data_IF_208936305944
#
_entry.id   IF_208936305944
#
_cell.length_a   1.000
_cell.length_b   1.000
_cell.length_c   1.000
_cell.angle_alpha   90.00
_cell.angle_beta   90.00
_cell.angle_gamma   90.00
#
_symmetry.space_group_name_H-M   'P 1'
#
loop_
_entity.id
_entity.type
_entity.pdbx_description
1 polymer ?
#
# COMPACT_ATOMS: atom_id res chain seq x y z
N UNK A 1 30.66 11.81 7.16
CA UNK A 1 29.67 13.13 7.44
C UNK A 1 28.46 13.06 7.84
N UNK A 2 26.99 12.28 8.45
CA UNK A 2 25.57 12.45 8.73
C UNK A 2 25.02 14.29 8.24
N UNK A 3 25.11 14.03 6.48
CA UNK A 3 24.18 15.40 6.24
C UNK A 3 23.11 15.45 7.03
N UNK A 4 22.44 16.74 7.87
CA UNK A 4 21.64 16.97 8.92
C UNK A 4 20.75 16.76 7.64
N UNK A 5 19.49 16.02 7.67
CA UNK A 5 17.71 15.89 6.36
C UNK A 5 17.61 17.51 7.08
N UNK A 6 16.94 18.08 6.00
CA UNK A 6 16.64 19.38 6.60
C UNK A 6 15.18 19.56 5.30
N UNK A 7 14.08 19.38 6.44
CA UNK A 7 13.23 19.72 5.60
C UNK A 7 11.86 20.40 6.33
N UNK A 8 10.66 21.04 6.01
CA UNK A 8 10.05 22.21 6.95
C UNK A 8 8.97 20.96 7.48
N UNK A 9 8.19 19.84 7.20
CA UNK A 9 7.84 19.39 7.66
C UNK A 9 8.24 18.13 8.84
N UNK A 10 9.38 18.21 8.71
CA UNK A 10 10.19 17.17 9.90
C UNK A 10 10.26 17.41 11.25
N UNK A 11 10.53 19.40 11.47
CA UNK A 11 9.93 20.26 12.49
C UNK A 11 8.37 20.09 12.98
N UNK A 12 7.77 20.31 12.17
CA UNK A 12 6.39 19.99 12.29
C UNK A 12 5.48 18.36 13.00
N UNK A 13 6.18 17.62 12.02
CA UNK A 13 5.52 16.34 12.38
C UNK A 13 6.29 16.32 13.97
N UNK A 14 7.57 16.51 14.47
CA UNK A 14 8.49 15.95 15.71
C UNK A 14 7.76 17.48 16.87
N UNK A 15 7.13 18.78 16.52
CA UNK A 15 6.29 19.57 17.73
C UNK A 15 4.69 18.85 17.75
N UNK A 16 4.08 18.43 16.69
CA UNK A 16 3.14 17.51 16.99
C UNK A 16 2.75 16.45 17.34
N UNK A 17 3.59 15.78 16.87
CA UNK A 17 3.60 14.23 17.48
C UNK A 17 4.86 13.68 18.43
N UNK A 18 4.67 14.91 19.57
CA UNK A 18 6.44 14.30 20.34
C UNK A 18 6.21 12.77 20.75
N UNK A 19 5.31 12.00 20.62
CA UNK A 19 5.80 10.64 21.10
C UNK A 19 5.34 9.85 20.35
N UNK A 20 5.81 9.81 18.92
CA UNK A 20 5.78 9.17 17.34
C UNK A 20 6.95 9.22 17.51
N UNK A 21 7.73 8.06 17.31
CA UNK A 21 9.10 8.37 16.76
C UNK A 21 9.20 7.90 15.49
N UNK A 22 9.04 8.84 14.56
CA UNK A 22 9.55 8.76 13.27
C UNK A 22 11.03 8.51 12.35
N UNK A 23 11.14 7.61 11.44
CA UNK A 23 12.51 7.45 10.92
C UNK A 23 12.62 8.11 9.55
N UNK A 24 13.14 8.63 9.62
CA UNK A 24 14.08 9.92 8.21
C UNK A 24 14.46 9.33 7.32
N UNK A 25 14.27 8.94 6.08
CA UNK A 25 15.28 8.80 4.65
C UNK A 25 15.25 10.21 3.57
N UNK A 26 16.47 10.01 2.85
CA UNK A 26 16.67 10.68 2.03
C UNK A 26 17.42 10.22 0.79
N UNK A 27 16.68 10.05 -0.18
CA UNK A 27 17.44 9.43 -1.59
C UNK A 27 16.95 10.65 -2.68
N UNK A 28 18.30 10.88 -3.44
CA UNK A 28 18.23 11.94 -4.12
C UNK A 28 16.91 12.95 -4.51
N UNK A 29 17.22 13.63 -3.21
CA UNK A 29 16.43 14.49 -2.63
C UNK A 29 15.03 14.10 -2.17
N UNK A 30 14.88 13.35 -2.50
CA UNK A 30 13.24 12.61 -2.04
C UNK A 30 13.42 12.17 -0.58
N UNK A 31 12.66 13.03 0.32
CA UNK A 31 12.41 12.63 1.68
C UNK A 31 11.56 11.63 2.04
N UNK A 32 11.54 10.50 2.60
CA UNK A 32 10.79 9.62 2.88
C UNK A 32 10.22 9.35 4.58
N UNK A 33 9.55 9.73 4.87
CA UNK A 33 9.38 9.48 6.50
C UNK A 33 8.27 8.18 6.77
N UNK A 34 8.98 7.09 7.58
CA UNK A 34 8.80 6.10 8.19
C UNK A 34 7.50 5.94 9.07
N UNK A 35 5.92 6.04 8.57
CA UNK A 35 4.78 6.35 9.54
C UNK A 35 4.62 4.94 9.88
N UNK A 36 4.56 4.48 11.44
CA UNK A 36 3.62 3.56 12.05
C UNK A 36 2.35 3.16 11.66
N UNK A 37 1.90 1.88 11.19
CA UNK A 37 0.62 1.64 10.68
C UNK A 37 -0.74 2.55 11.39
N UNK A 38 -0.46 2.48 12.81
CA UNK A 38 -1.44 3.14 13.47
C UNK A 38 -1.52 4.63 13.89
N UNK A 39 -0.83 5.35 13.18
CA UNK A 39 -0.33 6.56 13.11
C UNK A 39 -0.68 7.21 11.91
N UNK A 40 -1.06 6.49 10.33
CA UNK A 40 -1.14 6.57 9.44
C UNK A 40 -2.10 7.89 9.37
N UNK A 41 -3.23 7.61 9.50
CA UNK A 41 -4.36 9.14 9.55
C UNK A 41 -4.38 9.86 9.86
N UNK A 42 -4.18 10.15 11.43
CA UNK A 42 -3.81 11.32 12.12
C UNK A 42 -2.66 11.61 11.62
N UNK A 43 -1.33 11.28 10.89
CA UNK A 43 -0.12 11.95 10.44
C UNK A 43 -1.03 12.64 8.99
N UNK A 44 -0.98 12.10 8.16
CA UNK A 44 -2.35 12.31 6.76
C UNK A 44 -2.93 13.46 7.35
N UNK A 45 -3.77 13.54 8.22
CA UNK A 45 -4.76 14.45 8.51
C UNK A 45 -3.86 15.38 8.65
N UNK A 46 -3.13 15.95 9.60
CA UNK A 46 -2.25 16.99 9.94
C UNK A 46 -1.61 17.51 8.89
N UNK A 47 -0.66 16.45 7.84
CA UNK A 47 0.08 17.22 7.01
C UNK A 47 -0.71 17.47 6.03
N UNK A 48 -2.21 17.12 5.68
CA UNK A 48 -2.89 18.00 4.78
C UNK A 48 -3.76 19.35 5.30
N UNK A 49 -3.84 19.13 6.53
CA UNK A 49 -4.66 20.34 7.16
C UNK A 49 -3.89 21.30 7.69
N UNK A 50 -2.69 20.88 8.18
CA UNK A 50 -1.65 22.06 8.75
C UNK A 50 -1.19 23.06 7.15
N UNK A 51 -1.64 24.37 7.98
CA UNK A 51 -1.17 25.75 7.05
C UNK A 51 -0.03 25.96 6.30
N UNK A 52 1.45 25.60 7.26
CA UNK A 52 2.14 25.81 7.07
C UNK A 52 2.62 24.23 5.61
N UNK A 53 2.40 23.41 5.84
CA UNK A 53 2.45 21.93 4.86
C UNK A 53 1.41 22.09 4.13
N UNK A 54 -0.03 21.76 4.02
CA UNK A 54 -1.01 21.99 3.74
C UNK A 54 -0.52 20.88 1.90
N UNK A 55 -0.55 19.43 2.51
CA UNK A 55 -0.29 18.31 1.32
C UNK A 55 -1.18 18.02 0.89
N UNK A 56 -1.88 19.13 0.28
CA UNK A 56 -3.57 18.84 -0.54
C UNK A 56 -3.63 17.92 -1.80
N UNK A 57 -2.41 17.46 -2.24
CA UNK A 57 -2.58 16.45 -3.41
C UNK A 57 -1.70 15.36 -3.11
N UNK A 58 -2.49 13.77 -3.35
CA UNK A 58 -1.48 12.86 -3.49
C UNK A 58 -1.87 12.46 -5.06
N UNK A 59 -0.65 12.44 -5.07
CA UNK A 59 0.06 12.07 -6.79
C UNK A 59 0.53 11.02 -6.43
N UNK A 60 0.92 9.84 -5.94
CA UNK A 60 1.12 8.88 -5.92
C UNK A 60 1.01 7.69 -5.15
N UNK A 61 -0.17 6.66 -4.96
CA UNK A 61 0.02 5.32 -3.69
C UNK A 61 0.46 3.95 -4.56
N UNK A 62 1.24 3.51 -3.47
CA UNK A 62 2.14 1.91 -4.14
C UNK A 62 2.27 1.35 -3.28
N UNK A 63 2.48 -0.24 -3.66
CA UNK A 63 2.91 -0.95 -2.88
C UNK A 63 3.38 -1.55 -3.30
N UNK A 64 4.98 -2.28 -2.31
CA UNK A 64 6.05 -2.93 -2.56
C UNK A 64 5.94 -4.56 -1.72
N UNK A 65 6.52 -5.50 -2.53
CA UNK A 65 7.06 -6.61 -1.89
C UNK A 65 8.35 -6.58 -1.54
N UNK A 66 8.66 -6.72 -0.24
CA UNK A 66 10.32 -7.10 -0.32
C UNK A 66 10.84 -8.06 -0.14
N UNK A 67 9.93 -9.66 -0.06
CA UNK A 67 10.52 -10.90 -0.22
C UNK A 67 11.79 -11.33 -0.43
N UNK A 68 12.19 -10.73 -1.54
CA UNK A 68 13.66 -11.27 -1.32
C UNK A 68 14.57 -9.94 -2.02
N UNK A 69 13.96 -9.44 -1.06
CA UNK A 69 15.08 -7.70 -1.31
C UNK A 69 16.03 -7.97 0.28
N UNK A 70 17.47 -7.90 -0.07
CA UNK A 70 18.10 -7.98 0.94
C UNK A 70 18.21 -7.43 2.10
N UNK A 71 18.22 -8.40 3.52
CA UNK A 71 18.34 -7.57 4.25
C UNK A 71 16.92 -6.70 4.52
N UNK A 72 15.95 -6.93 4.28
CA UNK A 72 14.93 -6.23 4.10
C UNK A 72 14.31 -6.78 5.76
N UNK A 73 13.81 -6.04 6.81
CA UNK A 73 13.08 -6.15 7.86
C UNK A 73 11.54 -6.63 8.08
N UNK A 74 11.12 -5.90 6.76
CA UNK A 74 9.72 -6.54 6.69
C UNK A 74 9.16 -6.53 5.25
N UNK A 75 8.11 -6.96 5.48
CA UNK A 75 7.27 -8.66 4.06
C UNK A 75 6.83 -7.04 3.20
N UNK A 76 5.75 -6.25 3.44
CA UNK A 76 5.48 -5.18 2.74
C UNK A 76 6.06 -3.88 3.08
N UNK A 77 5.60 -2.59 2.35
CA UNK A 77 5.23 -1.02 2.02
C UNK A 77 4.42 -0.69 1.14
N UNK A 78 4.21 0.05 2.17
CA UNK A 78 3.30 1.54 1.21
C UNK A 78 3.46 2.37 1.40
N UNK A 79 3.79 2.87 -0.18
CA UNK A 79 4.27 4.38 -0.10
C UNK A 79 3.56 5.22 -0.85
N UNK A 80 3.44 6.31 0.10
CA UNK A 80 2.66 7.67 0.13
C UNK A 80 3.43 9.30 -0.99
N UNK A 81 3.19 9.16 -2.41
CA UNK A 81 3.54 10.50 -2.44
C UNK A 81 2.54 11.65 -2.18
N UNK A 82 3.21 12.38 -1.66
CA UNK A 82 2.40 13.54 -1.08
C UNK A 82 3.12 15.01 -1.58
N UNK A 83 2.17 16.14 -2.40
CA UNK A 83 2.46 17.30 -3.00
C UNK A 83 1.76 18.26 -2.43
N UNK A 84 2.77 19.59 -1.29
CA UNK A 84 1.58 20.51 -1.32
C UNK A 84 1.99 21.61 -2.35
N UNK A 85 1.04 21.66 -3.47
CA UNK A 85 1.19 22.82 -4.01
C UNK A 85 1.24 24.10 -4.08
N UNK A 86 0.72 24.53 -2.63
CA UNK A 86 0.93 25.89 -2.46
C UNK A 86 2.38 26.22 -1.96
N UNK A 87 2.98 25.22 -1.25
CA UNK A 87 4.30 25.74 -0.70
C UNK A 87 5.29 24.59 -1.91
N UNK A 88 5.36 24.39 -2.34
CA UNK A 88 5.80 23.77 -3.48
C UNK A 88 7.04 22.60 -3.21
N UNK A 89 6.11 21.63 -2.17
CA UNK A 89 7.24 20.43 -1.34
C UNK A 89 6.50 19.22 -1.08
N UNK A 90 7.47 18.17 -1.49
CA UNK A 90 7.06 16.83 -1.57
C UNK A 90 7.57 16.26 -0.67
N UNK A 91 7.14 14.88 -0.20
CA UNK A 91 6.93 14.54 0.67
C UNK A 91 7.18 12.90 0.52
N UNK A 92 7.18 11.64 1.03
CA UNK A 92 7.21 10.69 0.69
C UNK A 92 6.76 9.98 2.42
N UNK A 93 5.37 9.20 2.33
CA UNK A 93 5.08 8.45 3.88
C UNK A 93 5.84 7.12 3.41
N UNK A 94 6.10 6.48 4.22
CA UNK A 94 6.21 4.54 4.06
C UNK A 94 5.74 4.09 5.19
N UNK A 95 4.38 3.09 4.95
CA UNK A 95 4.06 2.48 6.32
C UNK A 95 4.61 1.02 5.74
N UNK A 96 5.14 0.37 6.80
CA UNK A 96 5.88 -1.27 6.26
C UNK A 96 4.44 -2.17 7.43
N UNK A 97 4.15 -3.12 6.92
CA UNK A 97 3.28 -4.34 7.08
C UNK A 97 4.23 -6.07 6.83
N UNK A 98 3.27 -6.50 7.95
CA UNK A 98 4.32 -7.49 8.04
C UNK A 98 2.69 -8.72 7.60
N UNK A 99 2.61 -9.97 7.26
CA UNK A 99 1.80 -10.76 6.97
C UNK A 99 1.52 -11.63 8.73
N UNK A 100 0.41 -11.98 9.28
CA UNK A 100 0.67 -12.80 10.68
C UNK A 100 0.09 -13.79 10.39
N UNK A 101 -0.17 -14.38 8.90
CA UNK A 101 -0.21 -15.51 8.37
C UNK A 101 0.49 -16.27 7.54
N UNK A 102 1.20 -17.00 7.71
CA UNK A 102 2.39 -17.15 6.54
C UNK A 102 1.86 -18.17 5.69
N UNK A 103 0.70 -18.29 5.03
CA UNK A 103 0.03 -19.05 4.42
C UNK A 103 0.47 -18.41 2.75
N UNK A 104 1.22 -18.73 2.06
CA UNK A 104 1.66 -18.63 0.76
C UNK A 104 0.48 -18.53 -0.50
N UNK A 105 0.32 -17.49 -0.48
CA UNK A 105 -0.76 -17.11 -1.55
C UNK A 105 0.28 -18.46 -3.32
N UNK A 106 -0.59 -19.49 -3.21
CA UNK A 106 0.18 -20.42 -4.18
C UNK A 106 0.35 -21.60 -4.43
N UNK A 107 -0.10 -21.83 -3.27
CA UNK A 107 0.00 -23.42 -2.88
C UNK A 107 -0.84 -24.06 -3.96
N UNK A 108 -0.36 -25.22 -4.97
CA UNK A 108 -1.61 -25.82 -5.99
C UNK A 108 -2.45 -26.36 -5.45
N UNK A 109 -3.66 -26.39 -5.52
CA UNK A 109 -4.74 -26.92 -4.79
C UNK A 109 -5.58 -25.72 -3.56
N UNK A 110 -5.18 -24.64 -3.47
CA UNK A 110 -5.44 -23.76 -2.80
C UNK A 110 -7.13 -23.70 -2.99
N UNK A 111 -7.82 -24.04 -2.68
CA UNK A 111 -9.61 -23.89 -2.79
C UNK A 111 -9.43 -22.61 -3.20
N UNK A 112 -10.33 -21.72 -3.89
CA UNK A 112 -11.00 -20.27 -3.76
C UNK A 112 -11.68 -19.85 -3.05
N UNK A 113 -10.62 -19.08 -1.48
CA UNK A 113 -11.50 -18.65 -0.60
C UNK A 113 -12.84 -18.25 -1.17
N UNK A 114 -13.82 -18.40 -0.11
CA UNK A 114 -14.84 -17.49 -0.74
C UNK A 114 -14.99 -16.26 0.15
N UNK A 115 -15.84 -15.85 -0.91
CA UNK A 115 -15.94 -14.17 -0.65
C UNK A 115 -15.68 -13.68 0.44
N UNK A 116 -16.38 -14.27 1.44
CA UNK A 116 -16.57 -13.41 2.74
C UNK A 116 -15.28 -13.54 3.50
N UNK A 117 -14.85 -14.62 2.93
CA UNK A 117 -13.04 -14.84 3.84
C UNK A 117 -11.93 -13.73 3.11
N UNK A 118 -12.56 -13.42 2.03
CA UNK A 118 -11.44 -11.72 1.29
C UNK A 118 -12.10 -10.64 2.15
N UNK A 119 -13.40 -10.77 2.88
CA UNK A 119 -13.80 -9.65 3.47
C UNK A 119 -12.59 -9.12 4.56
N UNK A 120 -12.16 -10.32 4.94
CA UNK A 120 -11.40 -10.07 6.38
C UNK A 120 -9.84 -9.94 6.16
N UNK A 121 -8.87 -10.54 5.35
CA UNK A 121 -7.94 -10.51 4.98
C UNK A 121 -6.69 -10.90 5.67
N UNK A 122 -5.91 -10.13 5.75
CA UNK A 122 -4.78 -11.16 6.94
C UNK A 122 -4.38 -9.76 8.07
N UNK A 123 -5.13 -10.11 9.19
CA UNK A 123 -4.61 -9.24 10.16
C UNK A 123 -3.30 -8.07 10.03
N UNK A 124 -2.38 -8.69 9.79
CA UNK A 124 -1.21 -8.07 9.77
C UNK A 124 -0.95 -7.53 8.40
N UNK A 125 -1.54 -7.64 7.41
CA UNK A 125 -2.16 -6.74 6.10
C UNK A 125 -3.24 -5.45 6.05
N UNK A 126 -3.19 -5.25 6.94
CA UNK A 126 -3.91 -4.24 7.46
C UNK A 126 -4.19 -2.76 7.45
N UNK A 127 -4.48 -1.56 6.83
CA UNK A 127 -4.09 -0.29 6.94
C UNK A 127 -5.42 0.32 6.99
N UNK A 128 -5.76 1.84 7.49
CA UNK A 128 -6.45 2.36 7.00
C UNK A 128 -6.84 3.23 5.97
N UNK A 129 -7.61 3.57 4.99
CA UNK A 129 -7.63 3.89 4.21
C UNK A 129 -7.56 5.66 4.17
N UNK A 130 -6.71 6.27 3.08
CA UNK A 130 -6.35 7.43 3.26
C UNK A 130 -8.05 8.12 2.21
N UNK A 131 -9.02 7.73 1.99
CA UNK A 131 -9.80 8.11 1.25
C UNK A 131 -10.71 9.18 1.44
N UNK A 132 -10.82 8.95 2.61
CA UNK A 132 -11.38 10.18 3.26
C UNK A 132 -10.52 11.88 3.28
N UNK A 133 -9.18 11.56 2.88
CA UNK A 133 -8.08 12.88 3.30
C UNK A 133 -8.13 13.20 1.49
N UNK A 134 -8.02 12.23 0.91
CA UNK A 134 -7.69 12.04 -0.62
C UNK A 134 -8.36 11.34 -1.38
N UNK A 135 -9.34 11.43 -1.93
CA UNK A 135 -10.75 10.93 -2.91
C UNK A 135 -9.78 10.21 -3.93
N UNK A 136 -8.58 10.70 -4.28
CA UNK A 136 -7.49 10.10 -5.67
C UNK A 136 -7.16 8.81 -4.77
N UNK A 137 -6.94 8.21 -3.79
CA UNK A 137 -6.65 7.30 -3.00
C UNK A 137 -7.45 5.91 -3.70
N UNK A 138 -8.63 6.07 -3.88
CA UNK A 138 -9.96 5.26 -4.15
C UNK A 138 -9.20 4.04 -4.50
N UNK A 139 -9.09 4.62 -6.08
CA UNK A 139 -8.45 3.32 -7.69
C UNK A 139 -6.66 2.77 -6.52
N UNK A 140 -6.30 3.66 -6.25
CA UNK A 140 -4.88 3.42 -5.74
C UNK A 140 -4.84 2.20 -4.95
N UNK A 141 -5.43 2.38 -3.91
CA UNK A 141 -5.95 1.41 -2.85
C UNK A 141 -6.20 0.29 -3.22
N UNK A 142 -7.37 0.45 -4.14
CA UNK A 142 -7.99 -0.63 -4.84
C UNK A 142 -7.16 -1.79 -5.65
N UNK A 143 -5.47 -1.12 -6.57
CA UNK A 143 -4.43 -1.40 -6.88
C UNK A 143 -3.90 -2.04 -5.96
N UNK A 144 -3.94 -1.61 -5.05
CA UNK A 144 -2.88 -2.20 -3.98
C UNK A 144 -3.44 -3.86 -3.58
N UNK A 145 -4.86 -3.48 -2.62
CA UNK A 145 -5.72 -4.29 -2.74
C UNK A 145 -5.22 -5.75 -3.53
N UNK A 146 -5.97 -5.51 -5.10
CA UNK A 146 -5.90 -6.26 -6.18
C UNK A 146 -4.32 -7.27 -6.34
N UNK A 147 -3.41 -6.44 -6.51
CA UNK A 147 -2.00 -6.89 -6.47
C UNK A 147 -1.43 -7.59 -5.28
N UNK A 148 -1.45 -7.03 -4.07
CA UNK A 148 -0.86 -7.66 -2.74
C UNK A 148 -1.80 -7.97 -1.61
N UNK A 149 -2.46 -7.94 -1.62
CA UNK A 149 -4.06 -8.45 -1.31
C UNK A 149 -4.05 -7.57 0.58
N UNK A 150 -3.39 -6.32 0.49
CA UNK A 150 -3.10 -5.52 1.54
C UNK A 150 -4.55 -4.66 1.90
N UNK A 151 -5.02 -4.67 2.52
CA UNK A 151 -6.64 -4.51 2.85
C UNK A 151 -7.05 -2.99 3.80
N UNK A 152 -7.42 -2.08 3.00
CA UNK A 152 -7.70 -1.08 3.34
C UNK A 152 -9.06 -0.87 3.99
N UNK A 153 -8.59 -0.68 5.37
CA UNK A 153 -9.95 -0.30 6.72
C UNK A 153 -10.70 1.00 6.28
N UNK A 154 -12.23 0.95 5.97
CA UNK A 154 -12.77 2.31 6.04
C UNK A 154 -12.81 2.64 4.33
N UNK A 155 -12.31 2.18 3.65
CA UNK A 155 -12.48 2.36 1.95
C UNK A 155 -13.85 2.21 1.48
N UNK A 156 -14.35 3.30 1.07
CA UNK A 156 -16.00 3.05 0.57
C UNK A 156 -16.09 2.03 -0.52
N UNK A 157 -15.54 1.56 -1.33
CA UNK A 157 -15.79 0.01 -2.31
C UNK A 157 -14.50 -0.68 -2.38
N UNK A 158 -13.78 -1.62 -1.78
CA UNK A 158 -12.58 -2.29 -2.02
C UNK A 158 -12.64 -3.67 -2.26
N UNK A 159 -12.95 -3.78 -3.64
CA UNK A 159 -12.77 -4.66 -4.65
C UNK A 159 -12.05 -4.33 -5.81
N UNK A 160 -11.76 -5.74 -6.45
CA UNK A 160 -10.57 -5.95 -7.12
C UNK A 160 -10.96 -4.95 -8.51
N UNK A 161 -9.98 -4.50 -9.62
CA UNK A 161 -9.63 -3.42 -10.67
C UNK A 161 -8.80 -3.95 -11.86
N UNK A 162 -7.80 -4.70 -11.29
CA UNK A 162 -6.87 -5.01 -12.38
C UNK A 162 -7.27 -6.63 -12.70
N UNK A 163 -7.55 -7.07 -12.05
CA UNK A 163 -8.12 -8.73 -11.81
C UNK A 163 -9.57 -9.02 -11.78
N UNK A 164 -9.86 -10.04 -12.25
CA UNK A 164 -11.46 -10.65 -12.05
C UNK A 164 -11.71 -10.82 -11.01
N UNK A 165 -12.79 -10.75 -11.09
CA UNK A 165 -13.66 -11.05 -9.10
C UNK A 165 -13.10 -12.78 -8.53
N UNK A 166 -13.04 -13.47 -9.40
CA UNK A 166 -12.89 -15.00 -9.51
C UNK A 166 -11.29 -15.32 -9.31
N UNK A 167 -10.62 -13.96 -9.32
CA UNK A 167 -8.82 -14.62 -9.21
C UNK A 167 -8.49 -14.44 -7.76
N UNK A 168 -8.44 -16.04 -7.29
CA UNK A 168 -8.40 -16.05 -6.07
C UNK A 168 -6.70 -15.77 -5.58
N UNK A 169 -5.63 -15.03 -6.09
CA UNK A 169 -4.50 -14.56 -5.87
C UNK A 169 -4.03 -13.13 -5.78
N UNK A 170 -2.95 -12.49 -5.41
CA UNK A 170 -2.38 -11.63 -5.41
C UNK A 170 -0.69 -11.47 -6.22
N UNK A 171 -1.54 -10.88 -7.40
CA UNK A 171 -0.08 -11.35 -8.66
C UNK A 171 1.39 -10.50 -8.76
N UNK A 172 1.26 -9.62 -8.14
CA UNK A 172 2.65 -8.84 -7.47
C UNK A 172 3.16 -9.33 -6.67
N UNK A 173 3.09 -9.91 -5.12
CA UNK A 173 3.52 -10.75 -4.87
C UNK A 173 4.84 -11.33 -5.06
N UNK A 174 6.23 -11.69 -4.58
CA UNK A 174 7.45 -12.22 -4.89
C UNK A 174 6.97 -13.74 -4.83
N UNK A 175 6.00 -14.26 -4.02
CA UNK A 175 6.14 -15.38 -4.03
C UNK A 175 4.94 -16.58 -5.05
N UNK A 176 4.37 -15.56 -5.95
CA UNK A 176 3.40 -15.86 -6.96
C UNK A 176 4.32 -16.07 -8.49
N UNK A 177 4.26 -17.60 -8.63
CA UNK A 177 4.89 -17.63 -9.62
C UNK A 177 4.49 -16.64 -10.53
N UNK A 178 5.55 -16.69 -12.22
CA UNK A 178 5.09 -15.58 -13.43
C UNK A 178 4.34 -15.91 -14.05
N UNK A 179 4.50 -17.57 -14.27
CA UNK A 179 3.36 -18.16 -15.40
C UNK A 179 1.58 -18.46 -14.49
N UNK A 180 1.61 -17.91 -13.45
CA UNK A 180 0.48 -18.12 -12.45
C UNK A 180 0.49 -19.38 -11.96
N UNK A 181 -0.61 -20.07 -11.29
CA UNK A 181 -0.96 -21.15 -10.79
C UNK A 181 -2.25 -21.93 -11.34
N UNK A 182 -2.30 -21.75 -13.13
CA UNK A 182 -3.83 -22.43 -13.97
C UNK A 182 -4.78 -21.65 -13.57
N UNK A 183 -5.33 -20.57 -13.35
CA UNK A 183 -5.88 -20.00 -13.12
C UNK A 183 -7.03 -19.55 -14.65
N UNK A 184 -5.69 -19.46 -15.58
CA UNK A 184 -5.96 -19.63 -17.27
C UNK A 184 -6.95 -20.99 -17.84
N UNK A 185 -6.49 -22.02 -17.15
CA UNK A 185 -6.44 -23.50 -17.54
C UNK A 185 -7.90 -23.63 -17.51
N UNK A 186 -9.12 -22.71 -16.35
CA UNK A 186 -10.51 -23.76 -16.13
C UNK A 186 -11.09 -22.60 -17.41
N UNK A 187 -10.83 -21.67 -18.04
CA UNK A 187 -11.45 -21.48 -19.49
C UNK A 187 -11.49 -22.67 -20.22
N UNK A 188 -13.01 -22.69 -20.62
CA UNK A 188 -13.00 -23.35 -21.98
C UNK A 188 -12.69 -22.60 -22.67
N UNK A 189 -11.80 -23.39 -23.79
CA UNK A 189 -11.54 -22.41 -25.45
C UNK A 189 -13.19 -22.88 -26.00
N UNK A 190 -13.25 -22.17 -26.61
CA UNK A 190 -13.96 -21.80 -27.97
C UNK A 190 -13.72 -21.96 -29.12
N UNK A 191 -13.74 -22.83 -29.97
CA UNK A 191 -13.16 -23.08 -31.43
C UNK A 191 -14.14 -22.39 -32.04
N UNK A 192 -13.45 -21.96 -33.65
CA UNK A 192 -14.62 -21.63 -34.48
C UNK A 192 -15.71 -22.57 -34.76
N UNK A 193 -14.86 -24.28 -34.76
CA UNK A 193 -16.09 -25.00 -35.13
C UNK A 193 -17.43 -24.85 -34.01
N UNK A 194 -17.32 -24.45 -33.17
CA UNK A 194 -18.64 -24.44 -32.20
C UNK A 194 -18.82 -23.33 -31.66
N UNK A 195 -19.07 -21.66 -32.91
CA UNK A 195 -19.61 -21.24 -32.75
C UNK A 195 -20.76 -20.74 -33.52
#
# INVERSE_FOLDING_TARGET
MHRSITHPTLPALKAKFPNTTYHVAEFRDMITVLVPAQNLLETARFLRDDAALRYNMLCELNGVDYLHYPHATHRFGVNYGLTSIPHNIRLWLKVYLDPENETAPGTPGGEVRDEAAAEQGDPGLRLDSVTSIWPGAEWMEREIYDMFGIFFVGHPDLRRILTWNGFGNFPLRKDYPLRGVGEREKYKIITREGA
#
